data_IF_512654582325
#
_entry.id   IF_512654582325
#
_cell.length_a   1.000
_cell.length_b   1.000
_cell.length_c   1.000
_cell.angle_alpha   90.00
_cell.angle_beta   90.00
_cell.angle_gamma   90.00
#
_symmetry.space_group_name_H-M   'P 1'
#
loop_
_entity.id
_entity.type
_entity.pdbx_description
1 polymer ?
#
# COMPACT_ATOMS: atom_id res chain seq x y z
N UNK A 1 -18.60 0.53 -22.21
CA UNK A 1 -17.71 1.74 -21.45
C UNK A 1 -19.03 1.33 -20.62
N UNK A 2 -19.98 1.73 -20.07
CA UNK A 2 -20.75 1.61 -18.53
C UNK A 2 -20.76 0.39 -17.59
N UNK A 3 -20.63 -0.96 -18.20
CA UNK A 3 -20.29 -2.20 -18.34
C UNK A 3 -18.84 -2.17 -17.59
N UNK A 4 -17.85 -1.29 -18.15
CA UNK A 4 -16.76 -2.08 -17.83
C UNK A 4 -16.60 -0.77 -16.34
N UNK A 5 -17.13 0.62 -16.33
CA UNK A 5 -17.07 1.20 -14.88
C UNK A 5 -17.83 0.75 -13.96
N UNK A 6 -18.90 0.15 -14.13
CA UNK A 6 -19.47 -0.43 -12.80
C UNK A 6 -18.20 -1.63 -12.10
N UNK A 7 -18.01 -2.56 -13.61
CA UNK A 7 -17.30 -3.76 -13.19
C UNK A 7 -15.96 -3.35 -12.55
N UNK A 8 -14.79 -1.83 -13.14
CA UNK A 8 -14.24 -1.57 -12.35
C UNK A 8 -14.18 -1.41 -11.04
N UNK A 9 -15.19 -0.32 -10.35
CA UNK A 9 -15.99 0.25 -8.89
C UNK A 9 -16.14 -1.39 -8.54
N UNK A 10 -17.09 -2.04 -9.07
CA UNK A 10 -17.20 -3.12 -7.95
C UNK A 10 -16.06 -3.75 -7.36
N UNK A 11 -15.11 -4.08 -8.33
CA UNK A 11 -13.73 -4.80 -8.29
C UNK A 11 -12.90 -4.08 -7.27
N UNK A 12 -12.43 -2.40 -7.59
CA UNK A 12 -11.88 -2.11 -6.62
C UNK A 12 -11.82 -1.56 -5.10
N UNK A 13 -13.58 -1.63 -5.14
CA UNK A 13 -13.87 -1.54 -3.75
C UNK A 13 -13.94 -2.49 -3.07
N UNK A 14 -13.55 -3.58 -2.60
CA UNK A 14 -12.49 -4.52 -1.38
C UNK A 14 -11.26 -3.86 -1.70
N UNK A 15 -10.78 -3.02 -2.21
CA UNK A 15 -9.06 -2.33 -1.70
C UNK A 15 -9.60 -1.60 -1.34
N UNK A 16 -10.28 -0.58 -1.75
CA UNK A 16 -10.52 0.60 -1.10
C UNK A 16 -10.79 0.66 0.66
N UNK A 17 -11.65 -0.30 0.52
CA UNK A 17 -12.34 -0.30 1.88
C UNK A 17 -11.21 -0.90 2.99
N UNK A 18 -10.04 -1.47 2.51
CA UNK A 18 -8.99 -2.36 3.25
C UNK A 18 -7.92 -1.09 3.01
N UNK A 19 -7.99 -0.04 2.45
CA UNK A 19 -7.03 1.18 2.60
C UNK A 19 -7.76 2.16 3.28
N UNK A 20 -9.18 1.96 3.06
CA UNK A 20 -9.62 2.98 4.38
C UNK A 20 -9.58 2.33 5.67
N UNK A 21 -9.72 1.42 6.30
CA UNK A 21 -9.53 0.77 7.16
C UNK A 21 -7.78 1.38 7.82
N UNK A 22 -6.96 1.22 7.07
CA UNK A 22 -5.63 0.98 7.18
C UNK A 22 -5.32 2.07 7.55
N UNK A 23 -5.73 3.50 6.73
CA UNK A 23 -5.56 5.00 6.76
C UNK A 23 -6.88 5.32 7.68
N UNK A 24 -7.37 4.79 8.48
CA UNK A 24 -7.88 5.05 10.05
C UNK A 24 -7.30 4.56 10.89
N UNK A 25 -6.34 3.36 10.97
CA UNK A 25 -6.14 2.73 11.69
C UNK A 25 -4.20 3.63 11.99
N UNK A 26 -3.98 3.43 10.93
CA UNK A 26 -2.77 4.97 10.66
C UNK A 26 -2.47 6.17 11.16
N UNK A 27 -3.66 6.81 11.38
CA UNK A 27 -4.33 8.06 12.03
C UNK A 27 -4.33 8.29 13.15
N UNK A 28 -5.38 6.76 13.44
CA UNK A 28 -5.45 6.92 14.80
C UNK A 28 -3.60 6.41 15.89
N UNK A 29 -3.40 5.54 14.92
CA UNK A 29 -1.56 5.57 15.77
C UNK A 29 -1.05 6.50 15.85
N UNK A 30 -1.09 7.34 14.87
CA UNK A 30 -0.10 8.62 14.64
C UNK A 30 -0.98 9.76 15.12
N UNK A 31 -2.16 9.65 15.70
CA UNK A 31 -2.94 10.89 15.96
C UNK A 31 -3.08 12.14 15.28
N UNK A 32 -3.42 11.82 13.86
CA UNK A 32 -3.17 12.74 12.71
C UNK A 32 -1.93 13.89 12.96
N UNK A 33 -0.72 13.75 13.34
CA UNK A 33 -0.03 14.44 13.28
C UNK A 33 0.87 15.25 11.92
N UNK A 34 1.70 16.15 11.83
CA UNK A 34 1.81 16.21 10.19
C UNK A 34 2.04 15.56 9.43
N UNK A 35 3.11 14.46 9.30
CA UNK A 35 3.23 13.49 8.47
C UNK A 35 2.37 12.20 8.34
N UNK A 36 1.05 12.55 8.71
CA UNK A 36 -0.26 11.58 8.01
C UNK A 36 -0.18 11.48 7.14
N UNK A 37 -0.53 12.66 5.80
CA UNK A 37 -0.53 12.24 4.62
C UNK A 37 0.78 11.65 3.94
N UNK A 38 2.27 11.81 4.34
CA UNK A 38 3.13 11.15 4.10
C UNK A 38 2.63 9.12 4.70
N UNK A 39 1.97 9.24 5.52
CA UNK A 39 2.16 7.86 5.97
C UNK A 39 1.11 6.93 5.32
N UNK A 40 -0.07 7.84 4.78
CA UNK A 40 -0.51 7.18 3.51
C UNK A 40 -0.43 7.28 2.28
N UNK A 41 0.91 7.54 1.97
CA UNK A 41 1.47 7.76 0.59
C UNK A 41 1.04 6.06 -0.04
N UNK A 42 1.75 4.91 0.36
CA UNK A 42 1.23 3.90 -0.27
C UNK A 42 0.19 3.25 -0.16
N UNK A 43 -1.08 3.43 0.63
CA UNK A 43 -1.86 3.17 0.53
C UNK A 43 -2.77 4.19 -1.14
N UNK A 44 -2.26 5.37 -1.35
CA UNK A 44 -2.27 6.07 -2.51
C UNK A 44 -1.90 5.13 -3.42
N UNK A 45 -0.27 4.95 -3.49
CA UNK A 45 0.28 4.43 -4.67
C UNK A 45 -0.65 2.71 -4.75
N UNK A 46 -1.22 2.15 -3.61
CA UNK A 46 -1.49 0.93 -3.90
C UNK A 46 -3.11 1.35 -5.08
N UNK A 47 -3.94 2.39 -4.73
CA UNK A 47 -5.33 2.43 -5.11
C UNK A 47 -4.80 2.67 -6.58
N UNK A 48 -3.44 3.59 -6.98
CA UNK A 48 -3.87 3.86 -8.01
C UNK A 48 -3.40 2.74 -9.11
N UNK A 49 -2.57 1.66 -8.45
CA UNK A 49 -1.60 0.83 -9.24
C UNK A 49 -3.32 -0.45 -9.36
N UNK A 50 -3.68 -0.29 -8.23
CA UNK A 50 -5.37 -1.09 -8.52
C UNK A 50 -6.20 -0.69 -9.72
N UNK A 51 -6.41 0.51 -9.83
CA UNK A 51 -7.08 1.39 -10.75
C UNK A 51 -6.65 1.09 -11.68
N UNK A 52 -5.20 0.64 -12.04
CA UNK A 52 -4.60 0.84 -13.31
C UNK A 52 -4.48 -0.31 -13.87
N UNK A 53 -4.66 -1.31 -13.13
CA UNK A 53 -4.52 -2.77 -13.88
C UNK A 53 -6.02 -2.99 -14.00
N UNK A 54 -7.14 -2.67 -13.24
CA UNK A 54 -8.19 -3.35 -13.43
C UNK A 54 -8.94 -2.05 -15.08
N UNK A 55 -8.11 -0.99 -14.76
CA UNK A 55 -8.64 -0.26 -16.58
C UNK A 55 -8.17 -0.49 -17.44
N UNK A 56 -6.63 -1.35 -17.13
CA UNK A 56 -6.29 -1.67 -18.46
C UNK A 56 -6.42 -3.23 -18.94
N UNK A 57 -6.84 -3.73 -17.70
CA UNK A 57 -8.06 -5.18 -18.18
C UNK A 57 -9.11 -5.31 -18.42
N UNK A 58 -9.63 -4.18 -18.45
CA UNK A 58 -10.98 -3.55 -19.05
C UNK A 58 -11.78 -4.43 -18.12
N UNK A 59 -11.52 -4.05 -16.70
CA UNK A 59 -12.31 -4.58 -15.16
C UNK A 59 -11.98 -5.39 -14.70
N UNK A 60 -11.17 -6.12 -15.44
CA UNK A 60 -10.93 -7.74 -14.82
C UNK A 60 -8.89 -7.40 -14.32
N UNK A 61 -8.55 -7.91 -13.66
CA UNK A 61 -7.48 -8.49 -12.57
C UNK A 61 -6.38 -8.97 -13.59
N UNK A 62 -6.61 -9.98 -14.51
CA UNK A 62 -6.10 -10.48 -15.20
C UNK A 62 -6.45 -10.27 -16.90
N UNK A 63 -6.91 -9.43 -17.09
CA UNK A 63 -7.38 -8.83 -18.15
C UNK A 63 -6.59 -8.57 -19.14
N UNK A 64 -5.46 -7.89 -18.76
CA UNK A 64 -4.28 -7.94 -19.55
C UNK A 64 -2.96 -8.57 -19.25
N UNK A 65 -3.09 -10.04 -18.84
CA UNK A 65 -1.70 -10.24 -18.29
C UNK A 65 -2.04 -10.52 -16.98
N UNK A 66 -0.71 -11.11 -16.11
CA UNK A 66 -0.63 -11.44 -15.08
C UNK A 66 0.67 -10.17 -14.44
N UNK A 67 0.68 -9.60 -15.28
CA UNK A 67 2.37 -9.10 -15.20
C UNK A 67 1.93 -7.46 -14.02
N UNK A 68 0.73 -7.09 -14.50
CA UNK A 68 0.60 -5.49 -13.65
C UNK A 68 -0.25 -5.95 -12.15
N UNK A 69 -1.23 -7.57 -12.06
CA UNK A 69 -1.64 -7.86 -11.23
C UNK A 69 -0.56 -8.63 -9.92
N UNK A 70 0.31 -9.01 -10.40
CA UNK A 70 1.36 -9.45 -9.65
C UNK A 70 2.61 -8.85 -9.42
N UNK A 71 2.76 -7.58 -10.43
CA UNK A 71 3.47 -6.74 -9.75
C UNK A 71 2.62 -5.65 -8.52
N UNK A 72 1.70 -4.96 -8.62
CA UNK A 72 0.86 -4.59 -7.99
C UNK A 72 0.86 -5.71 -6.44
N UNK A 73 0.67 -6.44 -6.63
CA UNK A 73 0.45 -7.96 -5.15
C UNK A 73 2.16 -7.50 -4.93
N UNK A 74 3.05 -7.86 -5.43
CA UNK A 74 4.42 -7.21 -4.93
C UNK A 74 4.63 -6.20 -4.10
N UNK A 75 4.20 -4.97 -4.61
CA UNK A 75 4.00 -3.65 -4.40
C UNK A 75 3.21 -3.85 -2.92
N UNK A 76 2.05 -4.04 -2.75
CA UNK A 76 1.49 -4.07 -1.87
C UNK A 76 1.78 -4.60 -0.23
N UNK A 77 2.07 -5.89 -0.25
CA UNK A 77 3.09 -7.21 0.78
C UNK A 77 4.15 -6.38 1.25
N UNK A 78 5.10 -5.83 0.41
CA UNK A 78 6.32 -5.58 1.47
C UNK A 78 5.52 -3.85 1.65
N UNK A 79 5.21 -3.20 1.15
CA UNK A 79 4.82 -1.64 1.44
C UNK A 79 4.22 -1.28 2.59
N UNK A 80 2.81 -2.17 2.28
CA UNK A 80 1.41 -2.71 3.45
C UNK A 80 2.41 -2.81 5.09
N UNK A 81 3.41 -4.03 4.91
CA UNK A 81 3.56 -4.99 5.62
C UNK A 81 4.38 -3.94 6.82
N UNK A 82 5.24 -3.26 5.83
CA UNK A 82 6.32 -3.06 6.33
C UNK A 82 5.56 -1.61 7.10
N UNK A 83 5.02 -0.28 6.22
CA UNK A 83 4.06 0.30 7.42
C UNK A 83 3.06 -0.13 8.57
N UNK A 84 2.50 -1.83 8.50
CA UNK A 84 1.35 -1.80 9.48
C UNK A 84 2.50 -1.98 10.31
N UNK A 85 3.55 -2.48 10.24
CA UNK A 85 4.35 -2.95 10.93
C UNK A 85 5.39 -2.08 11.93
N UNK A 86 5.73 -0.66 11.17
CA UNK A 86 5.56 0.43 12.06
C UNK A 86 5.01 0.84 12.68
N UNK A 87 3.98 1.13 12.29
CA UNK A 87 2.73 1.42 13.30
C UNK A 87 2.36 0.75 14.46
N UNK A 88 2.44 -0.32 14.31
CA UNK A 88 2.28 -1.58 15.45
C UNK A 88 3.26 -1.10 16.29
N UNK A 89 4.39 -1.39 15.99
CA UNK A 89 5.70 -1.33 16.82
C UNK A 89 5.32 0.15 17.40
N UNK A 90 5.22 1.03 16.82
CA UNK A 90 5.32 2.65 17.65
C UNK A 90 3.82 2.14 18.32
N UNK A 91 2.77 1.57 18.64
CA UNK A 91 1.37 2.14 19.16
C UNK A 91 2.07 1.18 20.57
N UNK A 92 2.38 -0.17 20.12
CA UNK A 92 3.05 -1.02 21.68
C UNK A 92 4.30 -0.94 21.44
N UNK A 93 5.39 0.39 21.70
CA UNK A 93 6.34 0.32 21.22
C UNK A 93 7.13 -0.79 22.10
N UNK A 94 7.55 -1.50 20.98
CA UNK A 94 7.91 -2.43 20.82
C UNK A 94 9.58 -2.53 20.95
N UNK A 95 10.00 -3.88 22.00
CA UNK A 95 11.47 -3.78 22.35
C UNK A 95 11.88 -2.15 23.22
N UNK A 96 10.94 -1.33 23.00
CA UNK A 96 12.14 -0.17 23.65
C UNK A 96 12.46 0.73 22.52
N UNK A 97 11.76 0.15 21.36
CA UNK A 97 11.90 0.97 20.15
C UNK A 97 12.12 2.53 19.72
N UNK A 98 10.79 2.68 20.48
CA UNK A 98 10.69 4.14 20.83
C UNK A 98 11.05 5.22 21.84
N UNK A 99 10.94 3.93 23.04
CA UNK A 99 10.54 4.64 24.33
C UNK A 99 11.93 5.42 24.66
N UNK A 100 13.16 5.00 24.40
CA UNK A 100 14.18 5.69 24.68
C UNK A 100 14.43 6.87 23.84
N UNK A 101 13.96 6.85 22.70
CA UNK A 101 14.69 8.03 21.16
C UNK A 101 14.08 9.08 21.92
N UNK A 102 14.95 10.35 21.59
CA UNK A 102 14.45 11.29 21.61
C UNK A 102 13.70 11.91 20.69
N UNK A 103 13.76 10.93 19.24
CA UNK A 103 12.94 11.88 18.08
C UNK A 103 12.21 10.49 17.50
N UNK A 104 11.16 10.03 18.46
CA UNK A 104 10.42 8.77 17.87
C UNK A 104 9.77 9.18 16.37
N UNK A 105 9.32 10.09 15.93
CA UNK A 105 8.64 10.68 14.95
C UNK A 105 10.15 10.55 13.29
N UNK A 106 11.13 9.99 14.00
CA UNK A 106 12.06 10.20 12.80
C UNK A 106 11.74 8.61 11.56
N UNK A 107 11.51 7.66 12.16
CA UNK A 107 10.90 6.28 11.56
C UNK A 107 9.56 6.75 10.78
N UNK A 108 9.15 7.47 10.83
CA UNK A 108 7.99 8.12 10.26
C UNK A 108 7.80 9.08 8.95
N UNK A 109 9.38 10.05 9.43
CA UNK A 109 9.47 10.58 8.39
C UNK A 109 10.23 10.12 7.10
N UNK A 110 10.71 9.16 7.54
CA UNK A 110 11.41 8.08 6.16
C UNK A 110 10.19 7.03 5.51
N UNK A 111 9.45 6.87 6.28
CA UNK A 111 8.39 5.94 6.15
C UNK A 111 7.90 5.78 4.59
N UNK A 112 7.63 6.81 3.98
CA UNK A 112 7.20 6.53 2.96
C UNK A 112 8.22 6.28 1.61
N UNK A 113 9.40 6.73 1.94
CA UNK A 113 10.92 6.19 1.23
C UNK A 113 10.97 4.83 1.61
N UNK A 114 10.73 4.14 2.65
CA UNK A 114 11.35 2.66 3.01
C UNK A 114 9.90 2.34 2.57
N UNK A 115 9.01 2.55 2.59
CA UNK A 115 7.57 2.06 1.29
C UNK A 115 7.62 1.58 0.07
N UNK A 116 8.16 3.08 -0.10
CA UNK A 116 7.85 2.81 -1.80
C UNK A 116 9.51 1.70 -2.30
N UNK A 117 10.22 2.19 -1.86
CA UNK A 117 11.67 1.32 -1.43
C UNK A 117 11.36 -0.30 -1.88
N UNK A 118 10.76 -0.70 -0.97
CA UNK A 118 10.50 -1.56 -0.53
C UNK A 118 9.53 -2.16 -1.44
N UNK A 119 8.43 -1.60 -1.64
CA UNK A 119 7.34 -1.70 -2.73
C UNK A 119 7.41 -1.62 -4.18
N UNK A 120 8.08 -1.15 -4.60
CA UNK A 120 8.98 -1.13 -6.05
C UNK A 120 10.17 -2.00 -5.88
N UNK A 121 10.64 -2.76 -5.49
CA UNK A 121 11.62 -3.80 -5.66
C UNK A 121 10.24 -4.77 -5.68
N UNK A 122 9.51 -4.81 -4.84
CA UNK A 122 8.44 -6.59 -4.48
C UNK A 122 7.06 -6.22 -5.96
N UNK A 123 7.31 -4.85 -6.28
CA UNK A 123 6.30 -4.76 -8.15
C UNK A 123 7.58 -5.30 -9.28
N UNK A 124 8.81 -4.89 -8.57
CA UNK A 124 9.47 -5.83 -9.79
C UNK A 124 9.64 -7.10 -9.56
N UNK A 125 9.97 -7.77 -8.99
CA UNK A 125 9.62 -8.79 -8.76
C UNK A 125 8.70 -9.94 -9.18
N UNK A 126 7.59 -9.30 -8.60
CA UNK A 126 6.30 -9.03 -9.17
C UNK A 126 5.75 -9.59 -10.90
N UNK A 127 6.14 -8.22 -11.25
CA UNK A 127 6.31 -7.74 -12.90
C UNK A 127 6.68 -8.79 -13.66
N UNK A 128 8.13 -9.52 -13.33
CA UNK A 128 9.33 -10.54 -13.66
C UNK A 128 7.98 -12.11 -13.42
N UNK A 129 7.81 -12.53 -12.62
CA UNK A 129 6.81 -13.53 -12.21
C UNK A 129 5.92 -13.31 -12.85
N UNK A 130 5.28 -12.89 -12.98
CA UNK A 130 4.02 -12.31 -14.34
C UNK A 130 4.56 -12.37 -15.99
N UNK A 131 5.04 -12.84 -15.95
CA UNK A 131 6.07 -12.72 -17.36
C UNK A 131 5.86 -14.03 -18.22
N UNK A 132 5.94 -14.97 -17.06
CA UNK A 132 5.33 -16.24 -17.77
C UNK A 132 4.04 -17.01 -17.04
N UNK A 133 3.49 -16.53 -16.13
CA UNK A 133 2.25 -16.69 -16.12
C UNK A 133 0.67 -16.81 -16.77
#
# INVERSE_FOLDING_TARGET
MRTSARRLVVRILPVVLICVAAGLWFADVRQGGPWMLRNLLPLAVLLGLCFLTLRRGGGRWSGNGMRMPLGTLGFAIPALGLAAYLHYAYSVDLNDMFGGAQYPDRVFRFLPAYTMAAGGIGFAIGWIAGRNV
#
